data_IF_285576055823
#
_entry.id   IF_285576055823
#
_cell.length_a   1.000
_cell.length_b   1.000
_cell.length_c   1.000
_cell.angle_alpha   90.00
_cell.angle_beta   90.00
_cell.angle_gamma   90.00
#
_symmetry.space_group_name_H-M   'P 1'
#
loop_
_entity.id
_entity.type
_entity.pdbx_description
1 polymer ?
#
# COMPACT_ATOMS: atom_id res chain seq x y z
N UNK A 1 16.22 32.73 2.84
CA UNK A 1 14.75 32.20 2.46
C UNK A 1 14.49 31.59 3.86
N UNK A 2 12.92 31.75 4.21
CA UNK A 2 12.30 30.80 5.79
C UNK A 2 10.93 30.47 5.37
N UNK A 3 10.58 29.20 5.82
CA UNK A 3 9.20 28.58 6.23
C UNK A 3 8.92 29.50 7.03
N UNK A 4 7.67 29.70 7.14
CA UNK A 4 6.66 30.28 7.96
C UNK A 4 5.42 29.35 8.00
N UNK A 5 4.48 29.37 9.52
CA UNK A 5 3.35 28.80 9.65
C UNK A 5 2.38 28.02 8.70
N UNK A 6 2.66 28.92 7.73
CA UNK A 6 1.89 28.63 6.49
C UNK A 6 2.22 28.22 5.14
N UNK A 7 3.19 26.93 5.71
CA UNK A 7 4.09 26.51 4.57
C UNK A 7 4.86 27.15 3.82
N UNK A 8 4.43 28.35 3.34
CA UNK A 8 4.95 29.70 2.36
C UNK A 8 6.45 29.60 2.83
N UNK A 9 7.48 30.00 1.46
CA UNK A 9 9.08 30.04 1.57
C UNK A 9 8.60 31.42 1.05
N UNK A 10 9.47 32.36 2.25
CA UNK A 10 9.36 33.61 1.90
C UNK A 10 10.57 34.23 1.77
N UNK A 11 11.09 35.30 1.35
CA UNK A 11 12.53 36.57 1.32
C UNK A 11 12.31 37.26 2.81
N UNK A 12 13.23 37.54 3.39
CA UNK A 12 13.11 38.21 4.45
C UNK A 12 12.45 39.64 3.72
N UNK A 13 12.46 39.99 2.95
CA UNK A 13 11.41 41.22 2.51
C UNK A 13 9.80 40.60 2.55
N UNK A 14 9.26 39.46 2.92
CA UNK A 14 7.91 38.90 2.34
C UNK A 14 6.95 38.59 1.53
N UNK A 15 8.38 39.00 0.59
CA UNK A 15 7.98 38.01 -0.69
C UNK A 15 7.98 36.47 -0.87
N UNK A 16 6.79 36.24 -1.65
CA UNK A 16 6.80 34.23 -1.83
C UNK A 16 7.30 33.75 -3.00
N UNK A 17 8.34 32.97 -2.45
CA UNK A 17 9.29 32.23 -3.47
C UNK A 17 8.60 31.18 -3.79
N UNK A 18 8.47 30.15 -2.77
CA UNK A 18 7.02 28.88 -2.89
C UNK A 18 6.05 29.02 -2.47
N UNK A 19 4.30 29.11 -2.70
CA UNK A 19 3.64 28.50 -1.74
C UNK A 19 3.38 27.32 -0.85
N UNK A 20 4.04 26.48 -1.56
CA UNK A 20 4.29 25.25 -0.27
C UNK A 20 5.59 25.00 -0.52
N UNK A 21 6.23 24.76 0.83
CA UNK A 21 7.98 23.92 0.84
C UNK A 21 8.20 22.92 0.11
N UNK A 22 8.87 22.92 -0.94
CA UNK A 22 9.31 21.68 -1.53
C UNK A 22 7.74 21.11 -2.69
N UNK A 23 6.86 22.00 -2.69
CA UNK A 23 5.30 21.38 -3.28
C UNK A 23 5.20 20.43 -2.91
N UNK A 24 5.40 20.10 -1.76
CA UNK A 24 5.27 18.56 -0.76
C UNK A 24 5.04 19.26 0.59
N UNK A 25 5.52 19.80 1.34
CA UNK A 25 5.35 20.22 2.79
C UNK A 25 6.65 19.08 3.55
N UNK A 26 6.96 18.62 2.50
CA UNK A 26 7.86 17.33 3.27
C UNK A 26 8.74 17.65 3.76
N UNK A 27 9.43 17.52 4.89
CA UNK A 27 11.41 17.68 5.08
C UNK A 27 12.06 16.90 4.54
N UNK A 28 12.90 17.19 3.99
CA UNK A 28 13.95 16.32 3.61
C UNK A 28 14.78 15.48 4.23
N UNK A 29 14.92 16.07 5.35
CA UNK A 29 15.44 14.91 6.42
C UNK A 29 14.88 14.01 6.88
N UNK A 30 13.66 13.81 6.53
CA UNK A 30 12.72 12.24 6.83
C UNK A 30 12.17 11.84 5.53
N UNK A 31 12.84 12.22 4.09
CA UNK A 31 12.82 11.36 3.00
C UNK A 31 13.32 10.36 3.04
N UNK A 32 12.66 8.94 2.35
CA UNK A 32 13.36 8.33 2.33
C UNK A 32 13.12 7.08 0.92
N UNK A 33 14.35 7.18 0.24
CA UNK A 33 14.08 6.57 -1.17
C UNK A 33 13.34 5.18 -1.18
N UNK A 34 12.12 5.15 -1.79
CA UNK A 34 11.61 4.22 -1.48
C UNK A 34 11.75 3.58 -3.65
N UNK A 35 11.47 2.42 -3.29
CA UNK A 35 11.80 1.42 -4.70
C UNK A 35 10.08 1.23 -5.10
N UNK A 36 9.63 0.97 -5.88
CA UNK A 36 8.82 0.05 -6.40
C UNK A 36 8.62 -0.34 -7.44
N UNK A 37 8.82 -2.02 -7.48
CA UNK A 37 8.82 -3.00 -8.84
C UNK A 37 7.46 -3.09 -9.23
N UNK A 38 7.16 -2.46 -10.46
CA UNK A 38 6.11 -2.12 -11.47
C UNK A 38 6.35 -3.51 -12.38
N UNK A 39 7.20 -4.19 -12.68
CA UNK A 39 7.16 -5.02 -12.90
C UNK A 39 6.55 -6.21 -12.98
N UNK A 40 5.74 -7.00 -13.90
CA UNK A 40 4.91 -8.12 -13.87
C UNK A 40 3.79 -7.74 -13.42
N UNK A 41 3.11 -6.27 -13.48
CA UNK A 41 2.00 -5.40 -12.81
C UNK A 41 0.66 -6.32 -13.21
N UNK A 42 0.69 -7.33 -14.18
CA UNK A 42 -0.50 -7.62 -14.39
C UNK A 42 -0.42 -9.19 -12.96
N UNK A 43 0.58 -9.57 -13.46
CA UNK A 43 0.53 -10.95 -12.11
C UNK A 43 0.43 -10.67 -10.89
N UNK A 44 0.86 -9.41 -10.53
CA UNK A 44 1.45 -9.14 -9.04
C UNK A 44 0.26 -8.55 -8.60
N UNK A 45 -0.85 -7.72 -9.32
CA UNK A 45 -1.72 -6.40 -8.75
C UNK A 45 -3.50 -7.14 -9.37
N UNK A 46 -3.80 -7.75 -10.21
CA UNK A 46 -4.61 -8.32 -11.03
C UNK A 46 -5.04 -9.57 -9.69
N UNK A 47 -6.43 -8.69 -9.13
CA UNK A 47 -6.65 -10.54 -8.63
C UNK A 47 -8.50 -10.76 -9.30
N UNK A 48 -8.38 -11.87 -9.53
CA UNK A 48 -9.69 -12.36 -11.06
C UNK A 48 -10.37 -14.25 -10.06
N UNK A 49 -11.48 -13.71 -9.56
CA UNK A 49 -12.12 -15.15 -8.71
C UNK A 49 -12.94 -16.02 -9.34
N UNK A 50 -13.29 -15.02 -10.87
CA UNK A 50 -14.85 -16.15 -11.29
C UNK A 50 -13.95 -16.44 -12.47
N UNK A 51 -13.17 -15.70 -13.49
CA UNK A 51 -12.96 -16.33 -14.60
C UNK A 51 -11.77 -16.84 -14.79
N UNK A 52 -10.47 -15.99 -14.17
CA UNK A 52 -9.33 -16.77 -14.94
C UNK A 52 -8.77 -17.38 -13.10
N UNK A 53 -8.96 -18.35 -12.87
CA UNK A 53 -8.02 -18.94 -12.13
C UNK A 53 -6.68 -18.76 -11.59
N UNK A 54 -6.31 -18.60 -12.30
CA UNK A 54 -4.67 -18.06 -12.56
C UNK A 54 -4.15 -17.06 -11.58
N UNK A 55 -4.98 -15.75 -11.38
CA UNK A 55 -5.19 -14.55 -10.67
C UNK A 55 -6.12 -14.61 -9.57
N UNK A 56 -6.73 -15.83 -9.41
CA UNK A 56 -7.26 -15.80 -8.09
C UNK A 56 -6.80 -15.92 -6.70
N UNK A 57 -7.05 -15.66 -6.21
CA UNK A 57 -6.59 -15.74 -4.22
C UNK A 57 -6.63 -17.54 -4.19
N UNK A 58 -5.24 -17.55 -3.40
CA UNK A 58 -5.07 -19.21 -3.12
C UNK A 58 -5.53 -20.25 -1.82
N UNK A 59 -6.64 -21.05 -2.25
CA UNK A 59 -7.27 -21.57 -0.81
C UNK A 59 -6.18 -21.70 -0.01
N UNK A 60 -6.48 -21.04 1.31
CA UNK A 60 -5.53 -21.06 2.72
C UNK A 60 -4.58 -19.79 3.11
N UNK A 61 -4.52 -19.04 1.50
CA UNK A 61 -4.08 -17.25 1.66
C UNK A 61 -4.72 -16.49 2.43
N UNK A 62 -5.84 -16.29 3.04
CA UNK A 62 -6.96 -15.74 4.00
C UNK A 62 -7.75 -16.83 4.68
N UNK A 63 -8.15 -16.28 5.47
CA UNK A 63 -9.46 -17.50 6.41
C UNK A 63 -10.44 -17.59 5.64
N UNK A 64 -11.05 -19.15 6.03
CA UNK A 64 -11.56 -19.98 5.12
C UNK A 64 -13.33 -18.86 4.80
N UNK A 65 -13.99 -18.26 5.79
CA UNK A 65 -14.60 -17.43 5.37
C UNK A 65 -14.81 -16.16 4.92
N UNK A 66 -13.42 -15.18 4.73
CA UNK A 66 -12.89 -14.43 3.85
C UNK A 66 -12.96 -14.89 2.32
N UNK A 67 -12.35 -16.30 1.92
CA UNK A 67 -12.17 -16.67 0.53
C UNK A 67 -13.08 -17.07 0.38
N UNK A 68 -14.30 -17.67 0.90
CA UNK A 68 -15.78 -17.91 0.66
C UNK A 68 -16.38 -16.45 0.01
N UNK A 69 -16.07 -15.67 0.92
CA UNK A 69 -16.98 -14.22 0.56
C UNK A 69 -16.49 -13.53 -0.73
N UNK A 70 -14.94 -13.82 -0.94
CA UNK A 70 -14.27 -12.90 -2.00
C UNK A 70 -15.06 -14.14 -3.34
N UNK A 71 -15.25 -15.29 -3.44
CA UNK A 71 -15.21 -15.80 -4.74
C UNK A 71 -16.77 -15.96 -5.37
N UNK A 72 -17.64 -15.75 -3.76
CA UNK A 72 -19.72 -15.38 -3.86
C UNK A 72 -19.59 -13.91 -4.47
N UNK A 73 -18.75 -12.94 -3.94
CA UNK A 73 -18.79 -11.48 -4.18
C UNK A 73 -18.93 -10.68 -5.20
N UNK A 74 -20.04 -10.65 -6.32
CA UNK A 74 -19.49 -9.84 -7.14
C UNK A 74 -19.62 -8.02 -7.59
N UNK A 75 -20.00 -7.51 -6.40
CA UNK A 75 -19.84 -6.58 -6.45
C UNK A 75 -18.39 -5.60 -5.72
N UNK A 76 -17.85 -6.83 -5.00
CA UNK A 76 -16.47 -7.03 -4.55
C UNK A 76 -15.30 -6.83 -5.76
N UNK A 77 -15.59 -7.86 -6.55
CA UNK A 77 -14.83 -7.74 -7.53
C UNK A 77 -14.85 -6.89 -8.97
N UNK A 78 -15.84 -6.42 -8.76
CA UNK A 78 -16.23 -5.01 -9.14
C UNK A 78 -15.34 -3.77 -8.62
N UNK A 79 -15.19 -3.51 -7.29
CA UNK A 79 -14.34 -2.89 -6.43
C UNK A 79 -13.13 -3.02 -7.06
N UNK A 80 -12.49 -4.34 -6.89
CA UNK A 80 -11.38 -4.85 -7.40
C UNK A 80 -10.76 -4.34 -8.68
N UNK A 81 -11.53 -4.45 -9.07
CA UNK A 81 -11.58 -4.44 -11.19
C UNK A 81 -11.37 -2.85 -11.21
N UNK A 82 -11.87 -2.01 -10.93
CA UNK A 82 -12.18 -1.00 -10.70
C UNK A 82 -10.81 -0.02 -10.04
N UNK A 83 -10.45 -0.85 -9.26
CA UNK A 83 -8.96 -0.23 -8.26
C UNK A 83 -7.92 -0.75 -9.06
N UNK A 84 -7.88 -2.09 -10.07
CA UNK A 84 -6.63 -2.41 -10.66
C UNK A 84 -6.26 -1.21 -11.85
N UNK A 85 -7.61 -0.95 -12.88
CA UNK A 85 -8.09 -0.20 -13.73
C UNK A 85 -7.28 1.09 -13.07
N UNK A 86 -7.76 2.08 -11.85
CA UNK A 86 -7.21 3.03 -11.32
C UNK A 86 -5.80 2.92 -11.38
N UNK A 87 -5.11 1.60 -10.75
CA UNK A 87 -3.46 1.89 -10.51
C UNK A 87 -2.19 1.59 -11.91
N UNK A 88 -3.15 0.75 -13.04
CA UNK A 88 -2.97 0.38 -14.42
C UNK A 88 -3.08 2.20 -14.86
N UNK A 89 -4.09 3.15 -15.21
CA UNK A 89 -3.81 4.10 -15.79
C UNK A 89 -3.07 4.87 -15.39
N UNK A 90 -2.85 5.00 -13.84
CA UNK A 90 -1.73 5.92 -13.03
C UNK A 90 -0.33 5.62 -12.68
N UNK A 91 0.22 4.07 -13.18
CA UNK A 91 1.43 3.65 -13.72
C UNK A 91 2.64 3.88 -13.90
N UNK A 92 2.29 5.15 -14.98
CA UNK A 92 3.51 5.93 -15.67
C UNK A 92 3.78 7.26 -14.89
N UNK A 93 2.80 7.39 -14.21
CA UNK A 93 3.66 8.81 -13.08
C UNK A 93 4.66 8.78 -12.38
N UNK A 94 4.48 7.01 -11.44
CA UNK A 94 5.79 6.61 -10.92
C UNK A 94 6.89 6.36 -11.35
N UNK A 95 7.57 6.34 -10.81
CA UNK A 95 9.48 6.72 -10.95
C UNK A 95 9.59 5.15 -10.03
N UNK A 96 10.48 3.94 -11.04
CA UNK A 96 11.04 3.02 -9.98
C UNK A 96 11.51 3.17 -8.50
N UNK A 97 12.04 4.24 -8.21
CA UNK A 97 12.34 5.03 -7.48
C UNK A 97 12.08 6.77 -6.80
N UNK A 98 11.30 6.44 -5.99
CA UNK A 98 11.19 8.39 -5.47
C UNK A 98 11.36 8.57 -4.44
N UNK A 99 11.22 9.56 -3.59
CA UNK A 99 11.41 10.25 -2.25
C UNK A 99 10.43 10.47 -1.93
N UNK A 100 10.01 9.23 -0.63
CA UNK A 100 8.73 9.34 -0.18
C UNK A 100 8.87 9.88 1.41
N UNK A 101 8.45 10.29 2.54
CA UNK A 101 8.13 10.29 3.50
C UNK A 101 7.74 8.93 4.91
N UNK A 102 7.12 8.44 3.70
CA UNK A 102 6.11 7.15 4.18
C UNK A 102 7.36 6.02 3.09
N UNK A 103 7.50 4.95 4.42
CA UNK A 103 7.95 3.61 3.89
C UNK A 103 6.99 2.43 3.80
N UNK A 104 6.06 2.10 3.53
CA UNK A 104 5.01 1.24 3.98
C UNK A 104 5.56 -0.40 3.80
N UNK A 105 6.72 -0.31 3.01
CA UNK A 105 7.28 -1.85 3.09
C UNK A 105 7.99 -1.91 4.24
N UNK A 106 9.12 -0.90 5.22
CA UNK A 106 9.21 -1.06 6.06
C UNK A 106 8.01 -0.93 7.54
N UNK A 107 6.91 -0.28 7.60
CA UNK A 107 6.27 -0.54 8.37
C UNK A 107 5.64 -2.26 8.38
N UNK A 108 5.23 -2.58 6.96
CA UNK A 108 4.52 -3.59 7.16
C UNK A 108 5.52 -4.79 7.85
N UNK A 109 7.03 -4.56 7.54
CA UNK A 109 7.96 -5.79 8.27
C UNK A 109 7.99 -5.68 9.36
N UNK A 110 8.56 -4.51 9.95
CA UNK A 110 8.34 -4.00 11.60
C UNK A 110 6.77 -5.15 12.14
N UNK A 111 5.20 -4.80 11.95
CA UNK A 111 4.55 -5.34 12.03
C UNK A 111 4.77 -6.82 12.39
N UNK A 112 4.73 -7.04 10.76
CA UNK A 112 4.99 -9.00 10.70
C UNK A 112 5.95 -9.16 11.54
N UNK A 113 7.35 -8.84 11.92
CA UNK A 113 8.04 -9.45 13.04
C UNK A 113 7.70 -8.99 14.27
N UNK A 114 6.99 -8.21 14.80
CA UNK A 114 6.53 -7.96 16.05
C UNK A 114 5.15 -9.34 16.13
N UNK A 115 4.91 -9.40 15.09
CA UNK A 115 2.98 -10.62 15.20
C UNK A 115 3.71 -11.84 15.32
N UNK A 116 5.15 -12.16 14.91
CA UNK A 116 5.80 -13.57 14.94
C UNK A 116 6.51 -13.66 16.07
N UNK A 117 7.29 -12.36 17.03
CA UNK A 117 7.34 -12.67 18.72
C UNK A 117 6.55 -12.85 19.32
N UNK A 118 5.13 -11.97 18.88
CA UNK A 118 4.02 -12.72 20.01
C UNK A 118 3.84 -13.98 19.81
N UNK A 119 3.67 -14.57 18.91
CA UNK A 119 3.53 -15.94 18.03
C UNK A 119 4.38 -17.24 19.05
N UNK A 120 5.68 -16.53 19.06
CA UNK A 120 6.50 -17.46 19.80
C UNK A 120 6.83 -17.83 21.25
N UNK A 121 5.52 -17.61 21.76
CA UNK A 121 5.50 -17.21 23.65
C UNK A 121 4.44 -18.80 23.89
N UNK A 122 3.64 -19.19 22.98
CA UNK A 122 2.77 -20.07 23.24
C UNK A 122 2.93 -21.49 21.91
N UNK A 123 3.57 -22.42 22.85
CA UNK A 123 3.39 -24.09 22.41
C UNK A 123 2.97 -24.01 20.50
N UNK A 124 4.03 -24.88 20.19
CA UNK A 124 3.48 -25.86 19.20
C UNK A 124 3.06 -26.01 17.88
N UNK A 125 3.59 -25.86 16.58
CA UNK A 125 2.24 -26.28 15.00
C UNK A 125 1.88 -25.79 15.07
N UNK A 126 2.87 -26.06 13.09
CA UNK A 126 1.78 -25.22 12.08
C UNK A 126 0.20 -24.84 12.23
N UNK A 127 0.11 -23.38 12.37
CA UNK A 127 -1.07 -22.77 12.06
C UNK A 127 -0.50 -21.35 11.41
N UNK A 128 -0.55 -21.64 10.30
CA UNK A 128 -0.63 -19.78 9.87
C UNK A 128 -1.69 -19.37 9.90
N UNK A 129 -1.66 -18.71 10.93
CA UNK A 129 -2.74 -17.36 11.37
C UNK A 129 -3.00 -16.90 10.07
N UNK A 130 -4.16 -17.43 9.36
CA UNK A 130 -5.46 -16.86 8.02
C UNK A 130 -5.55 -15.66 8.01
N UNK A 131 -5.62 -14.77 7.42
CA UNK A 131 -5.51 -13.03 7.73
C UNK A 131 -7.48 -13.22 7.91
N UNK A 132 -8.35 -12.65 8.51
CA UNK A 132 -9.64 -12.13 9.10
C UNK A 132 -10.32 -10.75 8.54
N UNK A 133 -8.80 -10.36 7.96
CA UNK A 133 -9.57 -8.87 7.73
C UNK A 133 -10.78 -8.77 6.85
N UNK A 134 -11.71 -8.11 6.73
CA UNK A 134 -12.80 -7.80 5.85
C UNK A 134 -12.27 -7.01 4.25
N UNK A 135 -12.50 -7.63 3.20
CA UNK A 135 -11.93 -7.20 2.55
C UNK A 135 -12.02 -5.76 1.77
N UNK A 136 -13.85 -5.60 2.28
CA UNK A 136 -13.85 -4.09 2.47
C UNK A 136 -13.39 -2.90 3.21
N UNK A 137 -12.52 -3.57 3.65
CA UNK A 137 -11.94 -2.63 4.76
C UNK A 137 -10.65 -2.13 4.16
N UNK A 138 -9.86 -3.11 3.57
CA UNK A 138 -8.89 -2.31 2.48
C UNK A 138 -8.60 -1.72 1.45
N UNK A 139 -10.13 -1.96 0.44
CA UNK A 139 -11.10 -1.08 -0.94
C UNK A 139 -11.44 -0.35 -0.05
#
# INVERSE_FOLDING_TARGET
>A
ATVHHDYSVRTESGCILQFVYGDDAFDATHLENVSVDMSNFKERFFIDNFIDLEYSIKPGAVSRDVYELMCDDAELQQLLDEEYEYLHANRHLLSDRYASPVNIQRILMKYRKKADSRAGGAFSGDRQEQSTASPYRIL
#
